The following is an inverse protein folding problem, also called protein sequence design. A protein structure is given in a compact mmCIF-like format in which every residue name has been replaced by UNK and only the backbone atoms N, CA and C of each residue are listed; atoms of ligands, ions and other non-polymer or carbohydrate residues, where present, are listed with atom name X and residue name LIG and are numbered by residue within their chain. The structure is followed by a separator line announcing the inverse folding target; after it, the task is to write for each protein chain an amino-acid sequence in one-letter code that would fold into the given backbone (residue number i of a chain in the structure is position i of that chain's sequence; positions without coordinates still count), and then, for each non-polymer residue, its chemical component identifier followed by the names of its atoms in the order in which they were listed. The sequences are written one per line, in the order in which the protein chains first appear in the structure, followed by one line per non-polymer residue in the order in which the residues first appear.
data_IF_746487833086
#
_entry.id   IF_746487833086
#
_cell.length_a   1.000
_cell.length_b   1.000
_cell.length_c   1.000
_cell.angle_alpha   90.00
_cell.angle_beta   90.00
_cell.angle_gamma   90.00
#
_symmetry.space_group_name_H-M   'P 1'
#
loop_
_entity.id
_entity.type
_entity.pdbx_description
1 polymer ?
#
# COMPACT_ATOMS: atom_id res chain seq x y z
N UNK A 1 -56.48 -47.54 6.07
CA UNK A 1 -57.64 -46.20 5.65
C UNK A 1 -57.21 -45.16 7.31
N UNK A 2 -56.87 -43.78 6.72
CA UNK A 2 -56.97 -43.27 8.53
C UNK A 2 -56.54 -42.15 7.58
N UNK A 3 -56.99 -41.14 8.34
CA UNK A 3 -56.63 -39.67 7.55
C UNK A 3 -56.06 -39.39 8.92
N UNK A 4 -55.00 -38.65 8.46
CA UNK A 4 -54.28 -37.57 9.25
C UNK A 4 -55.03 -35.97 9.77
N UNK A 5 -55.51 -35.39 10.28
CA UNK A 5 -55.81 -34.10 10.65
C UNK A 5 -54.60 -33.49 10.82
N UNK A 6 -54.19 -32.67 9.70
CA UNK A 6 -53.18 -31.41 10.17
C UNK A 6 -54.12 -30.15 11.28
N UNK A 7 -54.03 -30.07 12.48
CA UNK A 7 -54.07 -28.91 13.06
C UNK A 7 -53.72 -27.58 12.52
N UNK A 8 -54.22 -26.62 12.54
CA UNK A 8 -54.10 -25.39 12.38
C UNK A 8 -53.67 -24.86 13.36
N UNK A 9 -53.09 -24.23 14.26
CA UNK A 9 -52.99 -22.94 15.27
C UNK A 9 -52.98 -21.90 15.23
N UNK A 10 -54.33 -21.21 15.08
CA UNK A 10 -54.47 -19.41 14.97
C UNK A 10 -53.75 -19.43 16.30
N UNK A 11 -53.24 -18.32 16.03
CA UNK A 11 -52.28 -17.18 17.30
C UNK A 11 -53.58 -15.95 17.37
N UNK A 12 -53.96 -15.82 18.17
CA UNK A 12 -54.82 -14.41 18.61
C UNK A 12 -54.60 -12.95 18.37
N UNK A 13 -54.31 -12.26 17.28
CA UNK A 13 -53.86 -10.57 17.64
C UNK A 13 -54.24 -10.22 19.32
N UNK A 14 -53.65 -9.42 19.96
CA UNK A 14 -53.32 -8.33 20.97
C UNK A 14 -52.40 -7.79 20.70
N UNK A 15 -53.04 -6.30 20.03
CA UNK A 15 -52.82 -4.79 20.09
C UNK A 15 -51.93 -4.20 21.48
N UNK A 16 -50.74 -3.94 21.66
CA UNK A 16 -50.38 -3.33 22.40
C UNK A 16 -49.91 -1.80 21.45
N UNK A 17 -50.12 -0.62 21.24
CA UNK A 17 -49.54 0.65 21.03
C UNK A 17 -48.15 0.69 21.85
N UNK A 18 -46.77 0.92 21.62
CA UNK A 18 -46.09 1.76 22.57
C UNK A 18 -45.56 2.13 22.00
N UNK A 19 -45.91 3.70 22.63
CA UNK A 19 -45.41 4.87 22.38
C UNK A 19 -43.66 5.12 23.02
N UNK A 20 -42.84 5.00 22.57
CA UNK A 20 -41.89 4.94 22.06
C UNK A 20 -41.36 6.69 21.94
N UNK A 21 -41.21 7.34 23.62
CA UNK A 21 -40.68 8.99 23.83
C UNK A 21 -39.20 8.75 22.49
N UNK A 22 -39.25 9.93 21.53
CA UNK A 22 -37.92 10.48 20.93
C UNK A 22 -37.19 10.99 22.26
N UNK A 23 -36.14 10.07 22.25
CA UNK A 23 -34.71 10.93 23.19
C UNK A 23 -33.93 11.33 21.81
N UNK A 24 -33.50 12.17 21.84
CA UNK A 24 -32.77 13.16 21.08
C UNK A 24 -31.82 12.82 21.18
N UNK A 25 -31.03 11.63 21.02
CA UNK A 25 -29.73 11.61 21.15
C UNK A 25 -28.94 12.46 19.94
N UNK A 26 -28.65 13.62 20.67
CA UNK A 26 -27.53 14.08 20.07
C UNK A 26 -26.15 13.95 20.00
N UNK A 27 -26.44 13.00 18.26
CA UNK A 27 -24.82 12.59 18.12
C UNK A 27 -24.04 13.04 17.56
N UNK A 28 -23.17 14.11 17.84
CA UNK A 28 -22.41 14.91 17.40
C UNK A 28 -21.31 13.55 15.96
N UNK A 29 -22.52 14.34 14.44
CA UNK A 29 -21.37 13.95 13.65
C UNK A 29 -20.35 14.76 13.79
N UNK A 30 -19.19 13.48 13.95
CA UNK A 30 -17.66 13.93 13.67
C UNK A 30 -17.85 14.17 11.90
N UNK A 31 -18.15 15.26 11.78
CA UNK A 31 -17.93 15.84 9.87
C UNK A 31 -16.11 15.21 10.38
N UNK A 32 -16.11 14.28 9.42
CA UNK A 32 -14.45 14.24 8.57
C UNK A 32 -14.62 15.15 7.57
N UNK A 33 -13.28 15.93 8.26
CA UNK A 33 -12.79 17.21 7.38
C UNK A 33 -12.60 16.56 6.03
N UNK A 34 -13.28 16.71 4.98
CA UNK A 34 -12.94 16.00 4.04
C UNK A 34 -11.98 17.13 2.87
N UNK A 35 -11.23 17.90 3.70
CA UNK A 35 -10.04 18.34 3.18
C UNK A 35 -8.76 17.31 2.97
N UNK A 36 -8.77 16.51 3.12
CA UNK A 36 -7.69 15.38 2.81
C UNK A 36 -7.48 15.47 0.96
N UNK A 37 -6.90 16.46 0.75
CA UNK A 37 -6.09 16.96 -0.74
C UNK A 37 -5.12 15.59 -0.57
N UNK A 38 -5.96 14.60 -1.85
CA UNK A 38 -5.27 13.39 -2.07
C UNK A 38 -3.83 13.60 -2.86
N UNK A 39 -2.51 13.94 -2.28
CA UNK A 39 -1.56 13.90 -2.84
C UNK A 39 -1.61 12.09 -3.78
N UNK A 40 -1.44 12.54 -4.93
CA UNK A 40 -0.84 11.38 -5.70
C UNK A 40 0.31 11.04 -5.27
N UNK A 41 0.45 9.83 -5.44
CA UNK A 41 1.22 8.99 -5.18
C UNK A 41 2.82 9.53 -6.00
N UNK A 42 2.44 9.90 -7.15
CA UNK A 42 3.40 10.52 -8.06
C UNK A 42 3.38 11.87 -7.50
N UNK A 43 3.30 12.72 -7.39
CA UNK A 43 3.41 14.10 -6.27
C UNK A 43 4.46 13.69 -4.99
N UNK A 44 4.09 12.51 -4.00
CA UNK A 44 4.60 12.41 -3.11
C UNK A 44 5.71 12.12 -3.35
N UNK A 45 6.14 11.12 -4.61
CA UNK A 45 7.71 10.59 -4.98
C UNK A 45 7.97 11.22 -5.91
N UNK A 46 7.89 12.48 -6.06
CA UNK A 46 8.20 13.53 -7.23
C UNK A 46 9.29 14.38 -5.33
N UNK A 47 8.96 14.55 -4.37
CA UNK A 47 9.08 15.14 -3.77
C UNK A 47 10.40 14.67 -3.16
N UNK A 48 10.11 13.28 -2.73
CA UNK A 48 11.01 12.07 -2.34
C UNK A 48 12.09 12.14 -2.97
N UNK A 49 11.68 12.31 -4.43
CA UNK A 49 13.10 11.92 -5.53
C UNK A 49 13.61 13.91 -5.31
N UNK A 50 13.14 14.51 -5.21
CA UNK A 50 14.00 15.88 -5.14
C UNK A 50 14.56 16.19 -3.57
N UNK A 51 13.93 15.57 -2.57
CA UNK A 51 14.85 15.37 -0.93
C UNK A 51 15.70 14.26 -0.86
N UNK A 52 15.55 13.12 -1.84
CA UNK A 52 16.50 11.95 -1.96
C UNK A 52 16.14 11.16 0.09
N UNK A 53 16.56 9.97 0.08
CA UNK A 53 16.33 9.24 1.15
C UNK A 53 16.46 9.35 2.49
N UNK A 54 17.78 10.42 2.84
CA UNK A 54 18.47 10.64 3.50
C UNK A 54 18.24 12.38 3.90
N UNK A 55 18.94 12.56 5.40
CA UNK A 55 18.86 13.63 6.14
C UNK A 55 20.16 14.54 4.67
N UNK A 56 20.58 15.98 5.22
CA UNK A 56 21.23 16.53 4.31
C UNK A 56 22.77 15.79 4.44
N UNK A 57 22.87 15.64 6.26
CA UNK A 57 24.00 14.91 6.60
C UNK A 57 24.53 13.64 5.87
N UNK A 58 23.29 13.08 5.34
CA UNK A 58 23.76 11.87 4.66
C UNK A 58 23.39 10.54 5.60
N UNK A 59 23.73 11.01 7.04
CA UNK A 59 23.95 9.85 7.89
C UNK A 59 22.77 9.05 8.39
N UNK A 60 21.33 9.68 8.34
CA UNK A 60 20.47 8.79 8.80
C UNK A 60 19.37 8.63 7.29
N UNK A 61 17.50 8.07 7.65
CA UNK A 61 16.96 8.58 6.66
C UNK A 61 16.13 9.46 7.45
N UNK A 62 15.33 10.04 6.47
CA UNK A 62 14.56 11.44 6.80
C UNK A 62 13.84 10.62 7.89
N UNK A 63 13.30 10.84 8.88
CA UNK A 63 12.08 10.21 9.49
C UNK A 63 10.21 10.11 8.81
N UNK A 64 10.83 11.15 8.17
CA UNK A 64 8.99 11.91 7.24
C UNK A 64 9.31 10.70 6.01
N UNK A 65 10.33 9.98 5.75
CA UNK A 65 10.29 9.20 4.62
C UNK A 65 9.43 7.80 5.27
N UNK A 66 10.11 7.28 6.30
CA UNK A 66 9.00 5.69 7.14
C UNK A 66 7.99 6.13 7.86
N UNK A 67 7.84 7.43 8.09
CA UNK A 67 6.62 7.97 9.13
C UNK A 67 5.47 8.15 8.22
N UNK A 68 5.22 9.66 7.50
CA UNK A 68 4.27 10.31 6.88
C UNK A 68 4.28 9.98 5.60
N UNK A 69 5.62 10.11 5.05
CA UNK A 69 5.40 10.10 3.14
C UNK A 69 5.16 8.42 3.23
N UNK A 70 6.10 7.34 3.85
CA UNK A 70 5.70 6.35 3.48
C UNK A 70 3.50 5.73 4.10
N UNK A 71 3.14 6.25 4.87
CA UNK A 71 1.90 6.31 5.49
C UNK A 71 0.90 6.88 4.21
N UNK A 72 0.98 8.00 3.66
CA UNK A 72 0.39 8.49 2.60
C UNK A 72 0.56 7.95 1.04
N UNK A 73 2.03 7.14 0.93
CA UNK A 73 1.53 6.29 0.10
C UNK A 73 0.80 5.39 -0.01
N UNK A 74 1.08 4.44 1.54
CA UNK A 74 0.43 3.21 1.28
C UNK A 74 -1.26 3.41 0.91
N UNK A 75 -1.77 4.67 1.88
CA UNK A 75 -3.27 4.92 1.80
C UNK A 75 -3.62 5.08 0.33
N UNK A 76 -2.62 5.58 -0.59
CA UNK A 76 -3.56 5.58 -1.64
C UNK A 76 -3.03 4.70 -3.01
N UNK A 77 -2.38 4.20 -2.40
CA UNK A 77 -1.48 2.70 -3.66
C UNK A 77 -2.74 1.54 -3.71
N UNK A 78 -2.85 1.15 -4.48
CA UNK A 78 -3.53 -0.30 -4.13
C UNK A 78 -2.82 -1.27 -5.10
N UNK A 79 -2.91 -2.69 -4.55
CA UNK A 79 -2.03 -3.68 -5.05
C UNK A 79 -2.75 -5.16 -4.39
N UNK A 80 -2.55 -6.06 -5.16
CA UNK A 80 -2.59 -6.97 -4.93
C UNK A 80 -1.97 -8.37 -4.07
N UNK A 81 -2.19 -8.75 -3.09
CA UNK A 81 -0.85 -9.25 -2.36
C UNK A 81 -0.29 -10.48 -3.22
N UNK A 82 -0.57 -11.21 -4.12
CA UNK A 82 0.32 -11.73 -5.06
C UNK A 82 1.17 -11.30 -5.56
N UNK A 83 0.74 -9.78 -6.69
CA UNK A 83 1.61 -8.94 -6.77
C UNK A 83 2.74 -8.52 -6.11
N UNK A 84 2.54 -7.69 -5.51
CA UNK A 84 3.24 -7.10 -4.24
C UNK A 84 4.17 -8.34 -4.00
N UNK A 85 3.93 -9.45 -3.52
CA UNK A 85 5.23 -10.75 -2.83
C UNK A 85 5.61 -10.57 -4.52
N UNK A 86 5.41 -10.95 -5.41
CA UNK A 86 6.46 -11.28 -6.46
C UNK A 86 7.25 -9.76 -6.82
N UNK A 87 7.37 -8.96 -6.86
CA UNK A 87 8.22 -7.67 -6.83
C UNK A 87 9.01 -7.43 -5.54
N UNK A 88 8.76 -8.18 -3.98
CA UNK A 88 9.36 -7.73 -3.05
C UNK A 88 10.28 -9.13 -3.02
N UNK A 89 10.01 -10.53 -3.69
CA UNK A 89 10.84 -11.37 -3.64
C UNK A 89 11.71 -10.96 -4.45
N UNK A 90 11.39 -10.44 -6.25
CA UNK A 90 12.53 -10.10 -6.62
C UNK A 90 13.65 -8.69 -6.03
N UNK A 91 13.02 -7.90 -5.15
CA UNK A 91 13.67 -6.92 -4.47
C UNK A 91 15.05 -8.02 -3.99
N UNK A 92 14.14 -8.59 -2.93
CA UNK A 92 14.81 -9.43 -1.93
C UNK A 92 15.64 -10.33 -2.75
N UNK A 93 15.84 -10.85 -3.87
CA UNK A 93 16.73 -12.17 -4.68
C UNK A 93 18.07 -10.47 -5.13
N UNK A 94 17.56 -9.91 -5.17
CA UNK A 94 18.90 -8.40 -5.83
C UNK A 94 19.80 -8.30 -4.29
N UNK A 95 18.85 -7.93 -3.50
CA UNK A 95 19.43 -7.84 -2.12
C UNK A 95 20.45 -8.45 -1.76
N UNK A 96 19.67 -9.77 -1.85
CA UNK A 96 21.17 -11.22 -1.26
C UNK A 96 22.27 -11.08 -2.23
N UNK A 97 21.70 -10.90 -3.55
CA UNK A 97 22.51 -11.41 -4.73
C UNK A 97 24.18 -9.98 -4.35
N UNK A 98 23.04 -8.25 -4.84
CA UNK A 98 24.19 -7.33 -4.51
C UNK A 98 24.77 -7.08 -3.46
N UNK A 99 24.84 -7.28 -1.99
CA UNK A 99 24.39 -6.88 -0.75
C UNK A 99 24.98 -7.70 0.44
N UNK A 100 24.26 -8.94 0.05
CA UNK A 100 24.47 -9.74 1.20
C UNK A 100 25.90 -11.12 0.78
N UNK A 101 25.61 -11.21 -0.38
CA UNK A 101 26.76 -12.16 -1.31
C UNK A 101 28.04 -11.40 -1.56
N UNK A 102 28.06 -10.28 -1.32
CA UNK A 102 29.41 -8.88 -1.63
C UNK A 102 29.40 -8.80 -3.01
N UNK A 103 28.99 -9.00 -4.16
CA UNK A 103 29.18 -8.74 -5.52
C UNK A 103 28.68 -7.15 -5.58
N UNK A 104 29.60 -6.96 -5.19
CA UNK A 104 29.54 -5.10 -5.00
C UNK A 104 29.58 -4.42 -6.35
N UNK A 105 29.06 -4.66 -7.49
CA UNK A 105 29.26 -4.65 -8.88
C UNK A 105 28.05 -3.63 -9.19
N UNK A 106 27.89 -2.40 -8.52
CA UNK A 106 26.83 -1.62 -8.96
C UNK A 106 26.11 -1.25 -10.16
N UNK A 107 26.61 -1.45 -11.27
CA UNK A 107 26.28 -0.94 -12.54
C UNK A 107 25.52 -2.46 -13.01
N UNK A 108 25.61 -3.70 -12.82
CA UNK A 108 25.23 -4.80 -12.54
C UNK A 108 23.74 -4.81 -11.95
N UNK A 109 23.78 -4.10 -10.96
CA UNK A 109 22.29 -4.17 -9.85
C UNK A 109 21.65 -2.87 -10.63
N UNK A 110 22.05 -1.92 -11.05
CA UNK A 110 21.46 -0.88 -11.96
C UNK A 110 20.73 -1.74 -13.15
N UNK A 111 21.24 -2.43 -14.18
CA UNK A 111 20.75 -3.26 -15.41
C UNK A 111 19.50 -3.90 -14.65
N UNK A 112 19.51 -4.82 -13.71
CA UNK A 112 18.70 -5.85 -13.01
C UNK A 112 17.40 -5.00 -12.68
N UNK A 113 17.56 -3.58 -12.16
CA UNK A 113 16.48 -2.90 -11.78
C UNK A 113 15.87 -2.18 -13.21
N UNK A 114 16.89 -1.72 -14.11
CA UNK A 114 16.21 -1.21 -15.59
C UNK A 114 15.35 -2.26 -15.86
N UNK A 115 16.12 -4.06 -16.29
CA UNK A 115 14.84 -5.25 -16.07
C UNK A 115 13.73 -4.80 -15.24
N UNK A 116 13.89 -4.90 -14.26
CA UNK A 116 12.80 -4.69 -13.46
C UNK A 116 11.31 -3.71 -13.50
N UNK A 117 12.16 -2.29 -14.02
CA UNK A 117 11.36 -1.47 -14.55
C UNK A 117 10.94 -1.52 -15.71
N UNK A 118 11.38 -2.18 -16.75
CA UNK A 118 10.77 -2.72 -17.92
C UNK A 118 9.37 -3.58 -17.99
N UNK A 119 10.09 -5.06 -16.65
CA UNK A 119 8.52 -5.65 -16.34
C UNK A 119 7.49 -5.03 -15.94
N UNK A 120 7.52 -3.64 -14.76
CA UNK A 120 6.43 -2.59 -14.67
C UNK A 120 5.84 -2.42 -15.91
N UNK A 121 6.56 -1.93 -16.64
CA UNK A 121 5.79 -1.15 -17.72
C UNK A 121 4.94 -2.09 -18.73
N UNK A 122 5.37 -3.07 -18.70
CA UNK A 122 4.86 -4.39 -19.38
C UNK A 122 3.55 -5.16 -19.05
N UNK A 123 3.27 -5.10 -16.99
CA UNK A 123 2.42 -5.17 -16.70
C UNK A 123 1.11 -4.19 -16.29
N UNK A 124 1.56 -2.85 -16.15
CA UNK A 124 1.30 -1.61 -16.59
C UNK A 124 -0.17 -1.61 -17.68
N UNK A 125 0.83 -1.94 -18.96
CA UNK A 125 0.17 -1.92 -19.86
C UNK A 125 -0.84 -3.18 -20.21
N UNK A 126 -0.55 -4.29 -19.55
CA UNK A 126 -1.98 -5.39 -19.23
C UNK A 126 -3.15 -4.85 -18.26
N UNK A 127 -2.75 -3.86 -17.51
CA UNK A 127 -3.41 -3.96 -16.57
C UNK A 127 -3.57 -4.68 -14.82
N UNK A 128 -2.31 -5.11 -15.28
CA UNK A 128 -2.08 -6.19 -13.91
C UNK A 128 -1.22 -5.46 -13.25
N UNK A 129 -1.34 -4.05 -13.41
CA UNK A 129 -0.78 -3.59 -11.58
C UNK A 129 -1.42 -2.14 -11.90
N UNK A 130 -1.21 -1.21 -10.65
CA UNK A 130 -2.03 0.20 -10.75
C UNK A 130 -1.15 1.69 -11.52
N UNK A 131 -1.09 1.98 -11.81
CA UNK A 131 -0.47 3.24 -12.15
C UNK A 131 0.63 3.89 -10.67
N UNK A 132 -0.25 4.18 -9.76
CA UNK A 132 0.27 4.23 -8.24
C UNK A 132 1.57 3.43 -8.16
N UNK A 133 1.35 2.26 -7.95
CA UNK A 133 2.34 1.11 -7.53
C UNK A 133 3.44 1.37 -8.68
N UNK A 134 2.94 1.18 -10.38
CA UNK A 134 4.21 1.80 -11.12
C UNK A 134 4.53 2.56 -10.93
N UNK A 135 4.39 3.70 -10.65
CA UNK A 135 5.05 5.18 -10.58
C UNK A 135 6.04 5.39 -8.80
N UNK A 136 5.34 4.47 -8.11
CA UNK A 136 6.12 4.45 -6.84
C UNK A 136 7.31 3.93 -7.16
N UNK A 137 7.03 2.11 -7.66
CA UNK A 137 8.48 1.14 -7.92
C UNK A 137 9.71 2.20 -9.29
N UNK A 138 8.77 3.09 -10.13
CA UNK A 138 9.68 3.36 -11.25
C UNK A 138 10.96 4.72 -10.34
N UNK A 139 9.82 5.70 -9.51
CA UNK A 139 11.06 7.08 -9.13
C UNK A 139 11.78 6.20 -8.02
N UNK A 140 11.41 4.85 -7.61
CA UNK A 140 12.19 4.63 -6.31
C UNK A 140 13.50 4.03 -7.04
N UNK A 141 13.60 3.35 -8.58
CA UNK A 141 14.81 2.60 -8.77
C UNK A 141 15.64 4.14 -9.80
N UNK A 142 14.54 4.98 -10.31
CA UNK A 142 15.71 6.18 -10.82
C UNK A 142 16.10 6.94 -9.78
N UNK A 143 15.61 7.49 -8.51
CA UNK A 143 16.10 7.38 -7.29
C UNK A 143 17.98 6.58 -7.09
N UNK A 144 17.44 5.05 -7.32
CA UNK A 144 18.61 4.45 -6.72
C UNK A 144 19.67 4.70 -7.32
N UNK A 145 19.49 4.44 -9.21
CA UNK A 145 20.23 4.84 -10.13
C UNK A 145 20.71 6.00 -10.15
N UNK A 146 20.19 7.43 -9.51
CA UNK A 146 20.90 8.44 -10.03
C UNK A 146 21.86 8.85 -8.41
N UNK A 147 21.48 8.26 -7.26
CA UNK A 147 22.35 8.24 -6.22
C UNK A 147 23.85 7.70 -6.56
N UNK A 148 23.40 6.63 -7.02
CA UNK A 148 24.75 5.23 -7.65
C UNK A 148 25.66 4.86 -6.36
N UNK A 149 24.65 4.59 -5.27
CA UNK A 149 25.08 3.84 -4.19
C UNK A 149 24.65 2.59 -3.79
N UNK A 150 25.19 1.52 -3.01
CA UNK A 150 24.55 0.36 -2.62
C UNK A 150 23.54 0.68 -1.45
N UNK A 151 24.30 1.58 -0.76
CA UNK A 151 23.66 2.68 0.22
C UNK A 151 22.17 3.13 0.09
N UNK A 152 21.95 3.55 -1.57
CA UNK A 152 20.15 4.21 -2.03
C UNK A 152 19.86 2.83 -2.47
N UNK A 153 20.13 1.96 -2.39
CA UNK A 153 19.34 0.29 -2.55
C UNK A 153 18.61 -0.30 -1.53
N UNK A 154 19.79 -0.07 -0.09
CA UNK A 154 19.58 -0.56 0.90
C UNK A 154 18.11 0.89 1.54
N UNK A 155 18.57 1.76 1.35
CA UNK A 155 17.55 2.73 1.38
C UNK A 155 16.21 2.63 1.34
N UNK A 156 15.97 2.07 0.02
CA UNK A 156 14.96 1.72 -0.57
C UNK A 156 14.13 0.61 -0.40
N UNK A 157 14.97 -0.64 0.04
CA UNK A 157 14.03 -1.35 0.62
C UNK A 157 13.69 -1.18 1.32
N UNK A 158 14.46 -0.47 2.52
CA UNK A 158 13.98 -0.03 3.62
C UNK A 158 12.25 0.76 3.77
N UNK A 159 12.30 1.63 2.78
CA UNK A 159 11.56 2.40 2.93
C UNK A 159 10.05 1.77 2.11
N UNK A 160 10.44 0.73 1.21
CA UNK A 160 9.33 -0.07 0.83
C UNK A 160 8.64 -1.25 1.56
N UNK A 161 9.55 -1.96 2.73
CA UNK A 161 9.16 -2.50 3.55
C UNK A 161 8.05 -1.73 4.70
N UNK A 162 8.80 -0.60 5.14
CA UNK A 162 7.82 0.26 5.57
C UNK A 162 6.33 0.55 4.69
N UNK A 163 6.08 1.04 3.73
CA UNK A 163 4.83 1.33 3.34
C UNK A 163 4.55 -0.29 2.67
N UNK A 164 4.65 -1.35 2.80
CA UNK A 164 4.18 -2.53 2.83
C UNK A 164 3.53 -2.69 4.38
N UNK A 165 4.20 -2.24 5.50
CA UNK A 165 3.60 -2.15 6.79
C UNK A 165 2.43 -1.57 7.13
N UNK A 166 2.39 -0.68 6.63
CA UNK A 166 1.23 0.26 6.36
C UNK A 166 0.31 -0.20 5.43
N UNK A 167 0.45 -0.91 3.99
CA UNK A 167 -0.85 -1.46 3.46
C UNK A 167 -1.57 -2.61 4.67
N UNK A 168 -0.45 -3.43 5.18
CA UNK A 168 -1.02 -4.34 5.38
C UNK A 168 -1.50 -3.74 6.90
N UNK A 169 -1.20 -2.74 7.66
CA UNK A 169 -2.23 -2.26 8.69
C UNK A 169 -3.41 -1.81 8.20
N UNK A 170 -3.47 -0.95 7.16
CA UNK A 170 -4.90 -0.37 6.80
C UNK A 170 -5.81 -1.40 5.56
N UNK A 171 -5.72 -2.81 5.95
CA UNK A 171 -5.93 -3.59 4.78
C UNK A 171 -6.49 -3.25 3.54
N UNK A 172 -5.45 -2.18 2.76
CA UNK A 172 -5.09 -2.20 1.50
C UNK A 172 -4.59 -3.26 0.16
N UNK A 173 -4.37 -4.13 0.79
CA UNK A 173 -3.73 -5.23 -0.24
C UNK A 173 -5.07 -6.09 -0.21
N UNK A 174 -5.55 -6.41 -1.47
CA UNK A 174 -6.56 -7.21 -1.79
C UNK A 174 -6.08 -8.69 -1.46
N UNK A 175 -6.89 -9.63 -1.38
CA UNK A 175 -6.86 -11.11 -0.51
C UNK A 175 -7.04 -11.78 -2.32
N UNK A 176 -6.79 -11.15 -3.34
CA UNK A 176 -6.99 -12.09 -4.74
C UNK A 176 -5.37 -11.36 -5.45
#
# INVERSE_FOLDING_TARGET
MEKDNKKVRLYPNSGQIYNRNKDQNNGKKYTDNKNNSKFKVAEIMEEISKKGYRTESKDTLRKELVSTEARNIAKNMKITNSQLRAFFNELKRLKQKYIDENEKNINKLHIELLILKSKLEYKKYGDKITNEFSKFMEKNIDIVINENTMQSYKDFLVFFETVLGYMYGSNKISKR
#
